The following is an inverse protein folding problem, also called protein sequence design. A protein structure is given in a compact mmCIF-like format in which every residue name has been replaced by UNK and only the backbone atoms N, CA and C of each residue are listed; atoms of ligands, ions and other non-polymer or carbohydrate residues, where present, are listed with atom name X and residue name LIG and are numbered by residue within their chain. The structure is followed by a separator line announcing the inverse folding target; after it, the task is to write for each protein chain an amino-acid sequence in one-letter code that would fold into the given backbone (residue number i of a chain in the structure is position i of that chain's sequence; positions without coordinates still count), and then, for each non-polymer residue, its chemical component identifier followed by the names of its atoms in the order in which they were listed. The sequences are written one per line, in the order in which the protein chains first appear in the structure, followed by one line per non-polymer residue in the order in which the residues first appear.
data_IF_080436613542
#
_entry.id   IF_080436613542
#
_cell.length_a   1.000
_cell.length_b   1.000
_cell.length_c   1.000
_cell.angle_alpha   90.00
_cell.angle_beta   90.00
_cell.angle_gamma   90.00
#
_symmetry.space_group_name_H-M   'P 1'
#
loop_
_entity.id
_entity.type
_entity.pdbx_description
1 polymer ?
#
# COMPACT_ATOMS: atom_id res chain seq x y z
N UNK A 1 9.15 9.30 4.08
CA UNK A 1 9.22 7.98 3.99
C UNK A 1 10.06 7.10 2.87
N UNK A 2 10.94 7.54 1.83
CA UNK A 2 11.44 6.71 0.39
C UNK A 2 13.31 7.49 0.85
N UNK A 3 13.03 8.65 1.25
CA UNK A 3 14.41 9.39 1.64
C UNK A 3 15.25 8.38 2.75
N UNK A 4 14.63 8.07 3.85
CA UNK A 4 14.72 6.74 4.92
C UNK A 4 15.50 5.79 4.19
N UNK A 5 14.70 4.87 2.99
CA UNK A 5 15.41 3.77 2.99
C UNK A 5 15.93 3.76 1.93
N UNK A 6 16.39 5.36 0.93
CA UNK A 6 17.69 5.12 0.19
C UNK A 6 18.61 5.59 1.04
N UNK A 7 18.61 6.62 2.17
CA UNK A 7 19.60 7.01 3.11
C UNK A 7 20.25 5.48 3.88
N UNK A 8 19.58 4.34 4.05
CA UNK A 8 19.82 3.12 4.42
C UNK A 8 20.57 2.35 3.33
N UNK A 9 20.06 2.34 2.03
CA UNK A 9 20.59 1.94 1.07
C UNK A 9 21.71 2.09 1.03
N UNK A 10 22.48 3.47 1.17
CA UNK A 10 23.61 3.85 0.92
C UNK A 10 24.40 3.86 1.97
N UNK A 11 23.97 4.12 3.39
CA UNK A 11 24.78 3.67 4.43
C UNK A 11 25.37 1.73 4.55
N UNK A 12 24.44 1.42 3.99
CA UNK A 12 24.92 -0.26 4.13
C UNK A 12 25.95 -0.68 3.12
N UNK A 13 25.82 0.39 2.18
CA UNK A 13 27.01 0.15 0.49
C UNK A 13 28.28 0.74 1.16
N UNK A 14 28.22 2.08 2.09
CA UNK A 14 29.44 2.56 2.62
C UNK A 14 29.71 1.82 3.70
N UNK A 15 29.10 1.25 4.60
CA UNK A 15 29.80 0.34 5.74
C UNK A 15 30.46 -1.55 5.09
N UNK A 16 29.68 -1.33 4.01
CA UNK A 16 30.08 -2.33 3.52
C UNK A 16 31.73 -2.45 3.16
N UNK A 17 31.74 -1.37 2.18
CA UNK A 17 32.91 -0.62 1.74
C UNK A 17 33.86 -0.40 2.74
N UNK A 18 33.70 -0.36 3.79
CA UNK A 18 34.74 -0.04 4.81
C UNK A 18 35.10 -1.24 5.50
N UNK A 19 34.65 -2.52 5.13
CA UNK A 19 34.80 -4.02 5.44
C UNK A 19 34.14 -4.26 6.37
N UNK A 20 33.19 -3.50 7.03
CA UNK A 20 32.45 -3.96 8.11
C UNK A 20 31.42 -5.42 7.35
N UNK A 21 31.38 -6.11 8.18
CA UNK A 21 30.20 -7.59 7.78
C UNK A 21 28.88 -7.52 7.89
N UNK A 22 27.99 -8.46 7.70
CA UNK A 22 26.93 -8.08 7.28
C UNK A 22 26.08 -8.35 8.60
N UNK A 23 26.48 -9.01 9.97
CA UNK A 23 25.98 -8.64 11.39
C UNK A 23 26.37 -7.25 11.54
N UNK A 24 27.25 -6.40 11.80
CA UNK A 24 27.88 -5.73 11.81
C UNK A 24 27.53 -4.45 11.45
N UNK A 25 27.33 -4.56 10.31
CA UNK A 25 26.26 -3.42 9.63
C UNK A 25 24.45 -3.33 9.83
N UNK A 26 24.48 -4.57 10.03
CA UNK A 26 22.83 -5.13 10.94
C UNK A 26 22.77 -3.63 12.20
N UNK A 27 23.57 -4.39 13.11
CA UNK A 27 23.65 -3.63 14.45
C UNK A 27 23.76 -1.84 13.71
N UNK A 28 24.44 -1.60 13.32
CA UNK A 28 24.96 -0.52 13.28
C UNK A 28 24.01 0.87 12.59
N UNK A 29 23.02 -0.13 11.26
CA UNK A 29 22.16 0.72 10.93
C UNK A 29 20.51 0.45 11.29
N UNK A 30 20.63 -0.84 12.09
CA UNK A 30 19.08 -0.71 12.68
C UNK A 30 17.93 -2.03 12.03
N UNK A 31 18.62 -2.12 10.85
CA UNK A 31 18.06 -3.41 10.22
C UNK A 31 18.03 -4.87 9.93
N UNK A 32 17.60 -6.01 9.90
CA UNK A 32 17.79 -7.07 10.05
C UNK A 32 18.94 -7.16 8.95
N UNK A 33 19.82 -8.24 9.46
CA UNK A 33 20.45 -8.93 8.25
C UNK A 33 19.89 -9.13 7.49
N UNK A 34 18.81 -9.71 6.64
CA UNK A 34 18.24 -10.06 5.40
C UNK A 34 18.27 -9.27 4.88
N UNK A 35 17.66 -7.87 5.37
CA UNK A 35 17.52 -6.22 4.70
C UNK A 35 19.26 -6.16 3.89
N UNK A 36 20.43 -6.20 5.12
CA UNK A 36 21.60 -5.51 4.91
C UNK A 36 22.15 -6.57 3.54
N UNK A 37 21.64 -7.74 3.57
CA UNK A 37 22.41 -8.77 2.46
C UNK A 37 21.17 -8.68 1.21
N UNK A 38 20.16 -8.68 1.12
CA UNK A 38 19.21 -7.90 0.01
C UNK A 38 19.15 -6.27 -0.35
N UNK A 39 19.61 -5.56 0.39
CA UNK A 39 20.26 -4.20 -0.01
C UNK A 39 21.80 -4.43 -0.71
N UNK A 40 22.99 -4.98 -0.64
CA UNK A 40 24.33 -5.04 -0.86
C UNK A 40 24.01 -6.03 -2.54
N UNK A 41 23.18 -7.01 -2.50
CA UNK A 41 23.11 -7.49 -3.85
C UNK A 41 21.95 -6.83 -4.53
N UNK A 42 21.38 -6.06 -4.11
CA UNK A 42 20.30 -4.71 -5.39
C UNK A 42 21.47 -3.59 -5.74
N UNK A 43 20.88 -3.53 -6.59
CA UNK A 43 21.83 -2.46 -7.84
C UNK A 43 20.98 -1.14 -7.76
N UNK A 44 21.36 0.35 -7.75
CA UNK A 44 21.32 1.49 -7.38
C UNK A 44 19.68 1.82 -8.37
N UNK A 45 19.91 1.66 -9.61
CA UNK A 45 18.73 1.48 -10.73
C UNK A 45 17.28 0.54 -10.26
N UNK A 46 17.44 -0.53 -9.79
CA UNK A 46 16.49 -1.27 -9.14
C UNK A 46 15.74 -0.82 -7.95
N UNK A 47 16.65 0.15 -6.90
CA UNK A 47 16.71 0.59 -5.98
C UNK A 47 15.48 2.09 -5.93
N UNK A 48 16.24 3.16 -6.79
CA UNK A 48 15.58 3.62 -7.66
C UNK A 48 14.35 3.64 -8.44
N UNK A 49 13.92 2.55 -8.96
CA UNK A 49 12.88 2.21 -9.63
C UNK A 49 11.69 1.83 -8.89
N UNK A 50 11.69 1.07 -7.63
CA UNK A 50 11.43 0.43 -6.96
C UNK A 50 10.76 1.69 -5.70
N UNK A 51 11.82 2.55 -5.52
CA UNK A 51 11.44 3.20 -4.44
C UNK A 51 9.92 4.76 -5.17
N UNK A 52 10.82 4.73 -6.64
CA UNK A 52 9.34 5.03 -7.20
C UNK A 52 8.25 4.47 -7.75
N UNK A 53 8.02 3.16 -7.60
CA UNK A 53 7.01 2.78 -8.08
C UNK A 53 5.98 2.48 -6.62
N UNK A 54 6.81 2.43 -5.49
CA UNK A 54 6.63 2.53 -4.78
C UNK A 54 5.90 4.03 -3.61
N UNK A 55 6.16 4.85 -4.54
CA UNK A 55 5.86 6.53 -4.22
C UNK A 55 4.68 6.35 -5.06
N UNK A 56 4.12 5.98 -6.32
CA UNK A 56 3.78 6.38 -7.31
C UNK A 56 2.51 4.99 -7.13
N UNK A 57 2.67 4.03 -6.35
CA UNK A 57 1.48 3.34 -6.18
C UNK A 57 0.17 3.55 -5.84
N UNK A 58 -0.65 3.98 -6.46
CA UNK A 58 -2.32 4.24 -6.41
C UNK A 58 -3.07 3.47 -5.70
N UNK A 59 -3.99 3.14 -5.30
CA UNK A 59 -4.59 2.00 -5.05
C UNK A 59 -5.88 1.84 -6.18
N UNK A 60 -5.33 0.49 -6.66
CA UNK A 60 -6.52 0.34 -7.82
C UNK A 60 -7.59 0.32 -7.83
N UNK A 61 -8.41 0.69 -6.65
CA UNK A 61 -9.77 0.30 -6.39
C UNK A 61 -10.13 1.88 -6.26
N UNK A 62 -8.94 2.91 -6.12
CA UNK A 62 -9.51 4.21 -5.64
C UNK A 62 -10.51 5.05 -7.16
N UNK A 63 -10.02 4.92 -8.57
CA UNK A 63 -10.67 5.28 -9.23
C UNK A 63 -12.07 4.67 -9.44
N UNK A 64 -12.58 3.71 -8.82
CA UNK A 64 -13.55 3.28 -9.35
C UNK A 64 -14.84 3.66 -7.86
N UNK A 65 -14.19 4.61 -6.94
CA UNK A 65 -14.60 4.72 -4.98
C UNK A 65 -16.28 5.28 -5.77
N UNK A 66 -15.92 6.31 -6.80
CA UNK A 66 -17.47 6.87 -7.14
C UNK A 66 -18.72 6.27 -7.50
N UNK A 67 -18.09 4.97 -8.60
CA UNK A 67 -19.30 4.12 -9.38
C UNK A 67 -19.62 3.20 -8.19
N UNK A 68 -18.68 3.10 -7.26
CA UNK A 68 -19.29 2.08 -6.22
C UNK A 68 -20.12 2.34 -5.49
N UNK A 69 -19.58 3.68 -4.88
CA UNK A 69 -20.70 5.04 -4.44
C UNK A 69 -21.91 4.73 -4.48
N UNK A 70 -22.18 5.16 -5.96
CA UNK A 70 -23.53 4.89 -6.77
C UNK A 70 -24.30 3.95 -7.51
N UNK A 71 -23.59 2.51 -6.79
CA UNK A 71 -24.36 1.04 -6.59
C UNK A 71 -24.62 1.60 -5.43
N UNK A 72 -23.96 1.77 -4.14
CA UNK A 72 -24.59 1.03 -3.03
C UNK A 72 -25.85 2.47 -2.70
N UNK A 73 -25.68 3.45 -2.89
CA UNK A 73 -27.04 4.52 -2.95
C UNK A 73 -28.41 3.96 -3.76
N UNK A 74 -27.79 3.21 -4.95
CA UNK A 74 -28.94 2.80 -6.12
C UNK A 74 -29.55 1.74 -5.14
N UNK A 75 -29.03 0.67 -4.83
CA UNK A 75 -29.10 -0.71 -3.94
C UNK A 75 -29.83 -0.53 -2.88
N UNK A 76 -29.82 0.84 -1.94
CA UNK A 76 -30.20 1.26 -0.78
C UNK A 76 -31.13 1.64 -1.20
N UNK A 77 -31.32 3.02 -1.93
CA UNK A 77 -32.84 3.29 -2.39
C UNK A 77 -34.18 2.53 -2.90
N UNK A 78 -33.67 1.27 -3.75
CA UNK A 78 -34.44 0.28 -3.98
C UNK A 78 -34.98 -0.48 -3.23
N UNK A 79 -34.27 -0.91 -1.93
CA UNK A 79 -34.60 -1.53 -0.86
C UNK A 79 -35.99 -0.76 0.11
N UNK A 80 -35.86 0.49 -0.09
CA UNK A 80 -36.70 1.24 0.21
C UNK A 80 -37.66 1.89 -0.45
N UNK A 81 -37.94 1.62 -1.79
CA UNK A 81 -38.87 1.75 -2.57
C UNK A 81 -39.82 0.16 -2.38
N UNK A 82 -39.15 -0.92 -2.20
CA UNK A 82 -39.28 -1.99 -2.28
C UNK A 82 -40.01 -2.08 -0.96
N UNK A 83 -39.39 -1.41 0.21
CA UNK A 83 -40.28 -1.46 1.62
C UNK A 83 -41.26 -1.18 1.97
N UNK A 84 -41.26 0.24 0.90
CA UNK A 84 -42.56 1.26 1.01
C UNK A 84 -43.62 0.72 0.05
N UNK A 85 -43.30 -0.08 -0.63
CA UNK A 85 -44.55 -0.65 -1.99
C UNK A 85 -45.21 -1.65 -1.06
N UNK A 86 -44.47 -2.79 -0.16
CA UNK A 86 -44.91 -3.87 0.49
C UNK A 86 -45.19 -3.33 1.58
N UNK A 87 -45.43 -2.33 2.01
CA UNK A 87 -46.14 -1.29 3.20
C UNK A 87 -47.60 -1.05 2.76
N UNK A 88 -47.41 -0.38 1.82
CA UNK A 88 -48.57 0.26 0.98
C UNK A 88 -49.80 -1.09 0.85
N UNK A 89 -48.87 -1.70 0.19
CA UNK A 89 -49.69 -3.74 -0.65
C UNK A 89 -50.53 -4.15 0.76
N UNK A 90 -49.72 -3.93 1.79
CA UNK A 90 -50.14 -4.72 3.15
C UNK A 90 -51.59 -3.69 3.89
N UNK A 91 -50.85 -2.45 3.67
CA UNK A 91 -52.38 -1.38 4.27
C UNK A 91 -53.66 -1.34 4.12
N UNK A 92 -53.40 -1.40 2.53
CA UNK A 92 -54.74 -1.02 1.74
C UNK A 92 -54.95 -2.48 1.21
N UNK A 93 -54.84 -3.69 1.86
CA UNK A 93 -55.47 -5.31 1.58
C UNK A 93 -56.63 -5.15 2.49
N UNK A 94 -56.64 -4.72 3.56
CA UNK A 94 -57.72 -4.56 4.40
C UNK A 94 -58.41 -3.93 5.07
#
# INVERSE_FOLDING_TARGET
MNEKKMSIYHEIHRLHRLGFNKSQIERKVGVNQDTVRKYLEKDFEEMTEGTYILQNRTKKMDPYADIILEWLKELRYFYYFQNQLIFQDIYFSV
#
